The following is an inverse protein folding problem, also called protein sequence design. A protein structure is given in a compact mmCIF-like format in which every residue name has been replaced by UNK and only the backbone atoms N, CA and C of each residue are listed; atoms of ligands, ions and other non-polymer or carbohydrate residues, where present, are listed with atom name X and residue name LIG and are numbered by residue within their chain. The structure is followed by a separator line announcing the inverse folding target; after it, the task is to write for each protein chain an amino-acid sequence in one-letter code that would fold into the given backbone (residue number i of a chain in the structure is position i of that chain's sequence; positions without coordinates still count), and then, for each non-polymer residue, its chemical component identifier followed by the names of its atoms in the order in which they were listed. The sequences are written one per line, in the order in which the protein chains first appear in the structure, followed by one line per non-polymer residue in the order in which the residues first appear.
data_IF_102512971166
#
_entry.id   IF_102512971166
#
_cell.length_a   1.000
_cell.length_b   1.000
_cell.length_c   1.000
_cell.angle_alpha   90.00
_cell.angle_beta   90.00
_cell.angle_gamma   90.00
#
_symmetry.space_group_name_H-M   'P 1'
#
loop_
_entity.id
_entity.type
_entity.pdbx_description
1 polymer ?
#
# COMPACT_ATOMS: atom_id res chain seq x y z
N UNK A 1 -0.53 -23.11 -66.97
CA UNK A 1 -0.77 -24.33 -65.85
C UNK A 1 -0.09 -24.15 -65.18
N UNK A 2 -0.51 -23.51 -64.07
CA UNK A 2 -2.04 -23.86 -63.14
C UNK A 2 -1.58 -25.21 -62.15
N UNK A 3 -1.20 -25.08 -61.12
CA UNK A 3 -1.40 -25.97 -60.03
C UNK A 3 -1.42 -25.26 -58.76
N UNK A 4 -2.79 -24.74 -58.14
CA UNK A 4 -2.75 -24.43 -56.49
C UNK A 4 -2.30 -25.52 -55.91
N UNK A 5 -1.85 -25.32 -54.33
CA UNK A 5 -1.32 -26.55 -53.58
C UNK A 5 -1.43 -25.90 -52.31
N UNK A 6 -2.73 -26.23 -51.39
CA UNK A 6 -3.31 -26.10 -50.36
C UNK A 6 -2.48 -25.53 -48.97
N UNK A 7 -2.10 -24.34 -48.18
CA UNK A 7 -2.03 -24.01 -47.19
C UNK A 7 -2.76 -24.84 -45.69
N UNK A 8 -2.09 -25.67 -45.55
CA UNK A 8 -2.72 -26.21 -43.76
C UNK A 8 -3.12 -25.14 -42.89
N UNK A 9 -4.04 -25.06 -42.29
CA UNK A 9 -4.17 -23.84 -41.61
C UNK A 9 -3.91 -23.03 -39.80
N UNK A 10 -3.12 -24.44 -39.66
CA UNK A 10 -2.70 -24.89 -38.22
C UNK A 10 -1.68 -24.71 -37.73
N UNK A 11 -0.37 -24.26 -38.43
CA UNK A 11 0.71 -24.10 -37.81
C UNK A 11 0.89 -22.47 -37.41
N UNK A 12 -0.06 -22.39 -36.20
CA UNK A 12 0.22 -21.45 -35.36
C UNK A 12 1.82 -21.63 -34.37
N UNK A 13 2.85 -20.89 -34.80
CA UNK A 13 3.79 -20.72 -34.48
C UNK A 13 3.32 -19.97 -33.30
N UNK A 14 3.46 -20.55 -31.67
CA UNK A 14 2.89 -19.68 -30.73
C UNK A 14 4.57 -18.61 -30.14
N UNK A 15 4.81 -17.63 -30.79
CA UNK A 15 5.70 -16.54 -30.46
C UNK A 15 4.62 -15.76 -29.57
N UNK A 16 5.29 -16.20 -28.51
CA UNK A 16 4.56 -15.57 -26.92
C UNK A 16 4.82 -13.82 -27.45
N UNK A 17 3.76 -13.19 -27.52
CA UNK A 17 3.80 -12.17 -27.79
C UNK A 17 3.58 -11.58 -26.02
N UNK A 18 4.90 -10.45 -25.79
CA UNK A 18 3.96 -10.03 -24.16
C UNK A 18 2.66 -9.65 -24.26
N UNK A 19 1.74 -9.86 -23.58
CA UNK A 19 0.44 -9.15 -23.56
C UNK A 19 0.66 -7.48 -22.61
N UNK A 20 0.26 -6.58 -23.86
CA UNK A 20 0.06 -5.32 -23.56
C UNK A 20 -0.78 -4.81 -22.55
N UNK A 21 -1.05 -4.36 -21.13
CA UNK A 21 -1.60 -4.18 -20.22
C UNK A 21 -2.79 -3.41 -20.95
N UNK A 22 -4.05 -4.42 -20.78
CA UNK A 22 -5.08 -3.34 -21.01
C UNK A 22 -5.85 -2.61 -19.95
N UNK A 23 -5.53 -1.52 -20.17
CA UNK A 23 -6.26 -0.61 -19.28
C UNK A 23 -7.84 -0.91 -18.90
N UNK A 24 -8.26 -1.41 -17.90
CA UNK A 24 -9.88 -1.42 -17.77
C UNK A 24 -10.18 -1.41 -16.25
N UNK A 25 -10.68 -0.48 -15.61
CA UNK A 25 -11.74 -0.27 -14.62
C UNK A 25 -11.73 -1.47 -14.21
N UNK A 26 -11.94 -1.34 -13.31
CA UNK A 26 -13.13 -2.87 -12.38
C UNK A 26 -12.28 -3.37 -11.13
N UNK A 27 -12.85 -3.12 -9.89
CA UNK A 27 -12.73 -3.85 -8.68
C UNK A 27 -12.60 -5.28 -8.83
N UNK A 28 -11.67 -5.61 -7.66
CA UNK A 28 -11.58 -6.78 -6.59
C UNK A 28 -10.11 -7.33 -6.79
N UNK A 29 -8.92 -6.71 -6.07
CA UNK A 29 -7.51 -7.62 -5.53
C UNK A 29 -7.79 -8.43 -5.29
N UNK A 30 -7.24 -9.47 -6.33
CA UNK A 30 -7.13 -11.02 -5.59
C UNK A 30 -6.38 -11.47 -4.84
N UNK A 31 -7.30 -12.17 -3.61
CA UNK A 31 -6.66 -13.05 -2.55
C UNK A 31 -6.12 -14.10 -3.39
N UNK A 32 -4.46 -14.28 -4.24
CA UNK A 32 -4.16 -15.16 -4.10
C UNK A 32 -2.56 -15.93 -3.36
N UNK A 33 -3.20 -15.83 -1.89
CA UNK A 33 -2.12 -16.95 -1.39
C UNK A 33 -2.11 -18.20 -1.02
N UNK A 34 -1.20 -18.90 -1.48
CA UNK A 34 -0.81 -20.51 -1.44
C UNK A 34 -0.07 -20.63 0.08
N UNK A 35 -0.19 -21.60 0.65
CA UNK A 35 -0.09 -21.62 2.04
C UNK A 35 1.37 -21.75 2.75
N UNK A 36 2.00 -21.28 1.82
CA UNK A 36 3.53 -21.19 2.24
C UNK A 36 4.29 -20.42 1.27
N UNK A 37 3.91 -19.54 1.08
CA UNK A 37 4.21 -18.03 0.60
C UNK A 37 4.42 -16.99 2.08
N UNK A 38 5.94 -17.10 2.04
CA UNK A 38 6.36 -16.22 2.84
C UNK A 38 5.96 -14.63 2.72
N UNK A 39 5.53 -14.27 4.14
CA UNK A 39 4.56 -12.82 3.57
C UNK A 39 5.56 -11.82 3.07
N UNK A 40 5.26 -11.61 1.82
CA UNK A 40 6.22 -10.43 1.86
C UNK A 40 6.26 -9.10 2.41
N UNK A 41 7.51 -9.24 2.97
CA UNK A 41 7.51 -8.01 4.10
C UNK A 41 7.51 -6.43 3.51
N UNK A 42 7.57 -6.35 2.17
CA UNK A 42 7.50 -4.66 1.61
C UNK A 42 6.04 -4.57 1.84
N UNK A 43 5.02 -5.68 1.82
CA UNK A 43 4.09 -5.92 1.62
C UNK A 43 3.16 -5.60 3.58
N UNK A 44 3.67 -6.45 4.10
CA UNK A 44 3.75 -6.20 5.64
C UNK A 44 4.01 -4.80 6.19
N UNK A 45 5.16 -4.81 5.93
CA UNK A 45 6.41 -3.40 6.59
C UNK A 45 6.50 -2.38 5.40
N UNK A 46 5.73 -1.66 4.63
CA UNK A 46 5.96 -0.32 3.71
C UNK A 46 6.91 0.22 3.95
N UNK A 47 7.81 1.32 3.44
CA UNK A 47 8.61 1.76 3.51
C UNK A 47 8.13 2.94 3.86
N UNK A 48 6.39 3.23 3.51
CA UNK A 48 5.71 4.37 3.70
C UNK A 48 3.76 3.79 3.90
N UNK A 49 3.65 4.31 4.95
CA UNK A 49 2.01 4.35 4.85
C UNK A 49 1.25 5.43 5.36
N UNK A 50 0.45 5.64 4.98
CA UNK A 50 -0.56 6.90 5.47
C UNK A 50 -1.91 6.61 6.72
N UNK A 51 -2.45 7.48 7.53
CA UNK A 51 -3.68 7.04 7.74
C UNK A 51 -3.92 8.50 7.90
N UNK A 52 -5.53 8.20 7.83
CA UNK A 52 -6.50 9.62 7.45
C UNK A 52 -6.25 10.25 8.74
N UNK A 53 -6.19 11.81 9.05
CA UNK A 53 -6.29 12.44 10.45
C UNK A 53 -7.65 13.10 10.54
N UNK A 54 -8.48 13.34 11.69
CA UNK A 54 -9.67 14.06 11.49
C UNK A 54 -9.64 15.58 11.91
N UNK A 55 -8.67 16.27 11.81
CA UNK A 55 -8.34 17.65 11.76
C UNK A 55 -8.02 18.45 10.87
N UNK A 56 -8.77 19.34 10.36
CA UNK A 56 -8.63 19.72 9.34
C UNK A 56 -7.94 20.75 8.76
N UNK A 57 -6.74 21.21 10.14
CA UNK A 57 -6.30 22.36 10.27
C UNK A 57 -4.51 22.16 10.54
N UNK A 58 -4.19 21.31 10.45
CA UNK A 58 -2.68 21.06 10.33
C UNK A 58 -1.80 21.12 9.61
N UNK A 59 -0.98 21.88 10.02
CA UNK A 59 0.24 21.93 9.35
C UNK A 59 1.12 20.83 8.56
N UNK A 60 1.16 20.79 7.40
CA UNK A 60 2.54 20.18 6.74
C UNK A 60 3.29 19.89 7.61
N UNK A 61 4.01 18.98 7.37
CA UNK A 61 5.64 18.90 8.34
C UNK A 61 5.36 18.60 9.91
N UNK A 62 4.54 18.56 10.09
CA UNK A 62 4.02 18.94 11.70
C UNK A 62 4.44 17.37 12.35
N UNK A 63 5.25 17.07 13.16
CA UNK A 63 5.41 16.13 13.77
C UNK A 63 4.60 15.64 14.61
N UNK A 64 4.06 13.95 14.72
CA UNK A 64 3.20 13.91 15.77
C UNK A 64 3.75 12.49 16.18
N UNK A 65 2.73 12.79 17.13
CA UNK A 65 3.19 11.36 18.58
C UNK A 65 1.71 10.40 18.40
N UNK A 66 2.27 9.00 18.70
CA UNK A 66 1.32 7.69 18.81
C UNK A 66 1.46 7.47 20.19
N UNK A 67 0.46 7.16 20.58
CA UNK A 67 0.40 7.06 21.95
C UNK A 67 -0.68 5.22 21.73
N UNK A 68 0.48 4.38 21.92
CA UNK A 68 0.42 2.89 21.64
C UNK A 68 -0.21 2.69 22.62
N UNK A 69 -0.52 2.71 23.65
CA UNK A 69 -1.79 2.12 24.44
C UNK A 69 -3.35 3.17 24.41
N UNK A 70 -3.48 4.41 23.86
CA UNK A 70 -4.36 4.68 23.94
C UNK A 70 -4.60 4.34 22.08
N UNK A 71 -3.60 4.55 21.21
CA UNK A 71 -3.71 4.50 19.90
C UNK A 71 -4.23 5.98 19.01
N UNK A 72 -3.86 6.85 19.95
CA UNK A 72 -4.33 7.98 19.85
C UNK A 72 -3.14 9.26 19.31
N UNK A 73 -3.48 9.54 17.99
CA UNK A 73 -1.63 10.13 17.43
C UNK A 73 -2.58 11.91 18.20
N UNK A 74 -1.09 12.20 18.87
CA UNK A 74 -1.14 14.05 19.03
C UNK A 74 -0.02 14.89 18.79
N UNK A 75 -0.51 16.00 19.08
CA UNK A 75 0.88 16.80 18.47
C UNK A 75 1.78 16.64 19.48
N UNK A 76 3.04 17.40 19.48
CA UNK A 76 3.91 17.36 20.48
C UNK A 76 3.30 18.71 21.91
N UNK A 77 2.42 18.92 21.54
CA UNK A 77 1.68 20.36 22.56
C UNK A 77 0.54 19.17 23.13
N UNK A 78 0.48 17.81 22.63
CA UNK A 78 -0.40 17.08 23.28
C UNK A 78 -2.11 17.71 22.66
N UNK A 79 -2.22 17.94 21.36
CA UNK A 79 -3.74 17.89 20.70
C UNK A 79 -3.42 16.75 20.05
N UNK A 80 -4.94 16.49 20.63
CA UNK A 80 -5.34 14.81 20.09
C UNK A 80 -6.00 15.41 18.38
N UNK A 81 -5.25 14.66 17.43
CA UNK A 81 -5.27 14.91 15.69
C UNK A 81 -5.98 13.56 15.12
N UNK A 82 -6.23 12.82 15.54
CA UNK A 82 -6.66 11.23 15.29
C UNK A 82 -6.51 10.08 16.08
N UNK A 83 -7.36 9.02 15.54
CA UNK A 83 -6.95 7.74 16.15
C UNK A 83 -6.69 6.85 15.17
N UNK A 84 -5.56 6.05 15.28
CA UNK A 84 -5.22 4.96 14.56
C UNK A 84 -5.54 3.18 14.06
N UNK A 85 -6.26 3.47 13.26
CA UNK A 85 -6.84 1.63 13.41
C UNK A 85 -6.34 0.60 14.28
N UNK A 86 -6.95 -0.51 14.44
CA UNK A 86 -6.01 -1.61 15.01
C UNK A 86 -5.79 -2.50 14.42
N UNK A 87 -6.20 -2.68 13.04
CA UNK A 87 -5.30 -2.58 11.66
C UNK A 87 -3.76 -2.15 11.69
N UNK A 88 -3.88 -1.37 11.51
CA UNK A 88 -2.64 -0.12 11.54
C UNK A 88 -1.66 -0.57 12.70
N UNK A 89 -2.09 -0.61 13.91
CA UNK A 89 -1.52 -1.08 15.26
C UNK A 89 -0.78 -2.27 15.20
N UNK A 90 -1.91 -3.33 14.39
CA UNK A 90 -1.49 -4.56 14.79
C UNK A 90 0.00 -5.03 13.00
N UNK A 91 -0.07 -4.55 12.04
CA UNK A 91 1.42 -3.81 11.24
C UNK A 91 1.98 -3.26 11.82
N UNK A 92 2.18 -2.13 12.83
CA UNK A 92 3.14 -1.59 13.14
C UNK A 92 3.94 -2.71 14.14
N UNK A 93 3.21 -3.15 15.17
CA UNK A 93 3.58 -4.31 15.91
C UNK A 93 4.49 -5.31 15.24
N UNK A 94 3.68 -6.26 14.12
CA UNK A 94 4.08 -6.62 13.54
C UNK A 94 5.39 -6.31 12.65
N UNK A 95 5.76 -5.35 12.20
CA UNK A 95 7.19 -4.28 11.98
C UNK A 95 8.53 -4.48 12.87
N UNK A 96 7.79 -4.21 13.94
CA UNK A 96 8.59 -4.10 15.45
C UNK A 96 9.18 -5.27 15.66
N UNK A 97 8.37 -6.15 15.26
CA UNK A 97 8.83 -7.66 15.50
C UNK A 97 9.81 -8.12 14.58
N UNK A 98 9.96 -8.24 13.49
CA UNK A 98 10.63 -7.86 12.51
C UNK A 98 11.66 -7.37 12.20
N UNK A 99 12.04 -5.80 13.41
CA UNK A 99 13.66 -5.04 13.49
C UNK A 99 12.92 -3.82 12.63
N UNK A 100 11.93 -3.64 12.26
CA UNK A 100 11.36 -2.47 11.76
C UNK A 100 10.77 -1.47 12.27
N UNK A 101 11.26 -0.24 12.44
CA UNK A 101 10.73 0.93 12.92
C UNK A 101 10.25 1.78 12.40
N UNK A 102 9.63 3.12 12.97
CA UNK A 102 8.61 4.08 11.93
C UNK A 102 8.86 5.30 12.89
N UNK A 103 10.23 5.78 13.02
CA UNK A 103 10.28 6.82 13.78
C UNK A 103 9.97 7.87 13.15
N UNK A 104 9.54 7.66 12.30
CA UNK A 104 9.42 9.21 11.90
C UNK A 104 7.52 9.36 11.44
N UNK A 105 6.91 10.10 12.03
CA UNK A 105 5.37 10.25 11.84
C UNK A 105 4.96 11.66 11.41
N UNK A 106 4.90 12.23 10.59
CA UNK A 106 5.01 13.46 9.93
C UNK A 106 3.51 13.51 9.61
N UNK A 107 2.54 14.83 9.46
CA UNK A 107 1.55 15.57 8.88
C UNK A 107 1.94 15.40 7.53
N UNK A 108 1.23 15.09 6.32
CA UNK A 108 0.89 15.28 5.20
C UNK A 108 -0.61 15.92 4.77
N UNK A 109 -0.33 17.46 3.71
CA UNK A 109 -1.52 17.32 3.68
C UNK A 109 -1.69 17.36 2.48
N UNK A 110 -2.74 16.88 1.44
CA UNK A 110 -2.64 16.35 0.05
C UNK A 110 -4.89 16.80 0.19
N UNK A 111 -4.94 18.02 -1.29
CA UNK A 111 -6.40 18.16 -1.75
C UNK A 111 -7.15 18.56 -0.26
N UNK A 112 -6.24 19.17 0.59
CA UNK A 112 -7.22 19.61 1.68
C UNK A 112 -7.25 18.44 2.64
N UNK A 113 -6.55 17.52 2.70
CA UNK A 113 -7.09 16.28 3.88
C UNK A 113 -5.99 16.14 4.54
N UNK A 114 -5.64 15.76 5.93
CA UNK A 114 -4.42 15.96 6.38
C UNK A 114 -4.47 14.12 6.40
N UNK A 115 -3.20 13.55 6.44
CA UNK A 115 -3.00 12.48 6.56
C UNK A 115 -1.94 12.27 7.83
N UNK A 116 -1.30 11.28 8.67
CA UNK A 116 -0.56 10.78 9.56
C UNK A 116 0.74 10.19 8.57
N UNK A 117 1.55 10.16 7.71
CA UNK A 117 2.61 9.61 7.37
C UNK A 117 3.72 8.59 8.19
N UNK A 118 3.65 7.70 8.34
CA UNK A 118 4.56 6.98 9.02
C UNK A 118 5.50 6.52 8.20
N UNK A 119 7.14 7.11 8.41
CA UNK A 119 8.46 6.25 7.59
C UNK A 119 9.36 5.70 8.11
N UNK A 120 9.88 4.96 7.98
CA UNK A 120 10.94 3.49 8.59
C UNK A 120 12.19 4.87 8.86
#
# INVERSE_FOLDING_TARGET
MGSSSTRKPNDISRINKPASPKTNTGLAGGVGGGPNTPPDINNLCPVRFRVKLTRDNLTAGTKLVLDETTRVLTTPSGENVGKVTAQTIRSLELCTKLGVTYPAITVVVNQGICYAEFSQ
#
